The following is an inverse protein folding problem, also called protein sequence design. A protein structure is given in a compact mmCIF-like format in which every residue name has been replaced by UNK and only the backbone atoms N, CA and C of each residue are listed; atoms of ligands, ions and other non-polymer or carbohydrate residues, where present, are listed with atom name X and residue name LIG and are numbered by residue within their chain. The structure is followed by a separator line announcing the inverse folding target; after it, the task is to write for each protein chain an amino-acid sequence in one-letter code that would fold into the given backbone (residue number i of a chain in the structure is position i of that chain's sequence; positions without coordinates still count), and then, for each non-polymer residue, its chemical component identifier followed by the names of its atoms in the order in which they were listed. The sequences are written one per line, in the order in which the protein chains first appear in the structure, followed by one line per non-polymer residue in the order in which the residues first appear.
data_IF_894804995767
#
_entry.id   IF_894804995767
#
_cell.length_a   1.000
_cell.length_b   1.000
_cell.length_c   1.000
_cell.angle_alpha   90.00
_cell.angle_beta   90.00
_cell.angle_gamma   90.00
#
_symmetry.space_group_name_H-M   'P 1'
#
loop_
_entity.id
_entity.type
_entity.pdbx_description
1 polymer ?
#
# COMPACT_ATOMS: atom_id res chain seq x y z
N UNK A 1 43.69 17.12 -8.89
CA UNK A 1 43.06 16.27 -7.44
C UNK A 1 41.64 15.90 -8.43
N UNK A 2 41.16 14.59 -8.41
CA UNK A 2 40.22 14.18 -8.82
C UNK A 2 39.37 14.36 -7.14
N UNK A 3 38.10 14.76 -7.11
CA UNK A 3 37.34 14.65 -5.30
C UNK A 3 37.35 13.73 -4.93
N UNK A 4 37.75 12.70 -4.21
CA UNK A 4 37.42 11.42 -3.49
C UNK A 4 36.10 11.77 -2.86
N UNK A 5 35.50 11.77 -4.14
CA UNK A 5 33.98 11.25 -3.76
C UNK A 5 33.89 9.76 -3.18
N UNK A 6 33.95 9.87 -1.63
CA UNK A 6 33.55 8.39 -1.07
C UNK A 6 32.11 8.12 -1.93
N UNK A 7 32.14 6.81 -1.96
CA UNK A 7 30.76 6.54 -2.78
C UNK A 7 29.53 6.52 -2.28
N UNK A 8 29.13 6.72 -0.61
CA UNK A 8 28.06 7.39 0.14
C UNK A 8 27.64 8.56 -0.69
N UNK A 9 28.79 9.39 -0.54
CA UNK A 9 28.79 10.94 -0.91
C UNK A 9 27.96 11.13 -1.76
N UNK A 10 28.71 10.22 -3.52
CA UNK A 10 28.51 10.51 -4.53
C UNK A 10 26.88 9.68 -4.63
N UNK A 11 26.71 8.64 -4.13
CA UNK A 11 25.10 8.49 -4.04
C UNK A 11 24.04 9.01 -3.28
N UNK A 12 24.88 9.99 -2.31
CA UNK A 12 23.63 10.85 -1.59
C UNK A 12 23.35 12.10 -2.70
N UNK A 13 24.26 13.14 -3.14
CA UNK A 13 23.78 13.83 -4.00
C UNK A 13 23.61 13.41 -5.46
N UNK A 14 23.47 11.99 -5.87
CA UNK A 14 22.52 11.63 -6.83
C UNK A 14 20.85 11.53 -6.34
N UNK A 15 20.85 11.19 -5.05
CA UNK A 15 19.45 11.20 -4.82
C UNK A 15 18.98 12.47 -4.63
N UNK A 16 19.83 13.19 -4.34
CA UNK A 16 19.26 14.76 -4.32
C UNK A 16 18.74 15.05 -5.12
N UNK A 17 19.20 14.84 -6.39
CA UNK A 17 18.96 15.19 -7.98
C UNK A 17 18.08 14.99 -8.70
N UNK A 18 18.05 13.76 -7.59
CA UNK A 18 16.38 12.71 -8.49
C UNK A 18 15.35 12.83 -8.29
N UNK A 19 14.72 13.19 -9.40
CA UNK A 19 13.18 13.48 -9.27
C UNK A 19 12.55 11.92 -9.26
N UNK A 20 12.61 11.87 -7.89
CA UNK A 20 12.27 9.98 -7.87
C UNK A 20 10.29 9.68 -8.09
N UNK A 21 9.32 10.77 -8.44
CA UNK A 21 7.97 10.69 -8.66
C UNK A 21 8.26 10.64 -10.44
N UNK A 22 9.17 11.37 -11.00
CA UNK A 22 8.99 11.82 -11.94
C UNK A 22 9.93 9.97 -12.41
N UNK A 23 11.31 10.03 -11.91
CA UNK A 23 11.54 8.88 -12.29
C UNK A 23 11.13 7.18 -12.43
N UNK A 24 10.13 6.89 -11.05
CA UNK A 24 8.97 6.50 -10.94
C UNK A 24 7.92 6.00 -11.69
N UNK A 25 7.32 7.40 -12.52
CA UNK A 25 6.28 7.34 -13.42
C UNK A 25 6.67 7.04 -14.90
N UNK A 26 8.31 7.37 -14.89
CA UNK A 26 9.08 7.05 -16.25
C UNK A 26 8.75 5.13 -16.91
N UNK A 27 8.84 4.84 -18.13
CA UNK A 27 9.27 3.42 -18.58
C UNK A 27 10.80 2.86 -17.43
N UNK A 28 11.27 4.27 -17.24
CA UNK A 28 12.94 3.49 -16.83
C UNK A 28 12.84 2.59 -15.32
N UNK A 29 11.70 2.68 -14.60
CA UNK A 29 11.13 2.67 -13.64
C UNK A 29 10.81 0.69 -13.32
N UNK A 30 10.18 0.66 -15.06
CA UNK A 30 9.55 -1.07 -15.06
C UNK A 30 9.77 -1.71 -15.18
N UNK A 31 11.67 -1.85 -14.74
CA UNK A 31 12.31 -3.36 -14.45
C UNK A 31 12.65 -3.84 -13.32
N UNK A 32 12.16 -4.77 -12.86
CA UNK A 32 11.95 -5.37 -11.58
C UNK A 32 13.14 -5.21 -11.01
N UNK A 33 12.55 -4.91 -9.73
CA UNK A 33 13.73 -4.94 -8.09
C UNK A 33 14.52 -3.79 -8.24
N UNK A 34 14.64 -2.66 -9.36
CA UNK A 34 15.18 -1.22 -9.38
C UNK A 34 14.52 -0.71 -8.47
N UNK A 35 13.16 -0.24 -8.07
CA UNK A 35 12.74 0.24 -7.53
C UNK A 35 12.90 -0.31 -5.63
N UNK A 36 13.24 -1.74 -5.36
CA UNK A 36 13.70 -2.25 -4.62
C UNK A 36 15.00 -1.83 -4.06
N UNK A 37 15.77 -1.91 -5.06
CA UNK A 37 17.55 -1.76 -5.07
C UNK A 37 17.81 -0.25 -4.31
N UNK A 38 16.84 0.98 -5.00
CA UNK A 38 16.62 2.17 -5.05
C UNK A 38 16.72 2.53 -3.80
N UNK A 39 15.42 1.87 -2.61
CA UNK A 39 14.81 2.37 -1.91
C UNK A 39 16.18 1.69 -0.56
N UNK A 40 16.31 0.59 -1.11
CA UNK A 40 17.44 -0.12 -0.08
C UNK A 40 18.46 0.87 0.28
N UNK A 41 19.05 1.53 -1.09
CA UNK A 41 20.21 2.40 -1.33
C UNK A 41 20.19 3.66 -0.27
N UNK A 42 18.83 4.04 -0.51
CA UNK A 42 17.85 4.95 0.02
C UNK A 42 18.38 4.76 1.63
N UNK A 43 17.83 3.84 1.79
CA UNK A 43 17.32 3.55 3.14
C UNK A 43 19.52 3.18 4.16
N UNK A 44 20.68 2.47 3.16
CA UNK A 44 21.28 2.33 3.90
C UNK A 44 22.49 3.96 3.82
N UNK A 45 22.23 4.54 3.14
CA UNK A 45 22.76 5.61 3.06
C UNK A 45 22.34 6.92 3.70
N UNK A 46 20.93 7.17 3.65
CA UNK A 46 19.99 7.94 4.78
C UNK A 46 20.56 7.84 6.17
N UNK A 47 21.40 8.78 6.41
CA UNK A 47 21.17 8.48 8.14
C UNK A 47 20.56 9.44 8.86
N UNK A 48 19.61 10.08 8.54
CA UNK A 48 18.47 10.95 8.90
C UNK A 48 17.26 10.88 9.21
N UNK A 49 16.44 10.28 9.71
CA UNK A 49 14.96 9.81 10.23
C UNK A 49 14.10 10.71 9.36
N UNK A 50 14.88 12.01 8.94
CA UNK A 50 14.16 12.96 8.19
C UNK A 50 13.66 12.34 6.88
N UNK A 51 14.39 11.87 6.36
CA UNK A 51 14.21 11.19 4.52
C UNK A 51 13.09 9.87 4.69
N UNK A 52 12.91 9.59 6.15
CA UNK A 52 11.86 8.34 6.35
C UNK A 52 10.23 8.84 6.00
N UNK A 53 9.79 10.08 6.07
CA UNK A 53 8.52 10.76 5.39
C UNK A 53 8.47 10.39 4.00
N UNK A 54 9.53 10.25 3.14
CA UNK A 54 9.55 9.91 1.92
C UNK A 54 8.58 8.47 1.42
N UNK A 55 9.04 7.90 2.35
CA UNK A 55 8.36 6.30 2.30
C UNK A 55 7.19 6.20 2.58
N UNK A 56 6.44 6.70 3.57
CA UNK A 56 4.76 6.73 3.66
C UNK A 56 4.66 7.18 2.84
N UNK A 57 4.83 8.72 2.02
CA UNK A 57 4.02 9.33 1.05
C UNK A 57 4.49 7.99 -0.63
N UNK A 58 5.62 7.37 -0.75
CA UNK A 58 5.77 6.84 -1.51
C UNK A 58 4.62 5.49 -1.88
N UNK A 59 3.70 5.03 -0.51
CA UNK A 59 2.98 3.78 -0.70
C UNK A 59 1.90 4.41 -1.19
N UNK A 60 1.37 5.65 -0.81
CA UNK A 60 0.45 6.54 -1.42
C UNK A 60 0.48 6.87 -3.04
N UNK A 61 1.76 6.75 -3.35
CA UNK A 61 1.75 7.36 -4.60
C UNK A 61 1.97 6.29 -5.73
N UNK A 62 2.63 5.08 -5.10
CA UNK A 62 2.09 4.30 -5.81
C UNK A 62 0.56 3.57 -5.73
N UNK A 63 0.22 3.69 -4.69
CA UNK A 63 -1.63 3.68 -4.23
C UNK A 63 -2.26 4.34 -5.66
N UNK A 64 -1.44 5.93 -5.67
CA UNK A 64 -2.42 6.60 -6.83
C UNK A 64 -1.83 6.28 -8.11
N UNK A 65 -0.65 6.79 -8.71
CA UNK A 65 0.06 6.77 -9.85
C UNK A 65 0.04 5.26 -10.61
N UNK A 66 0.81 4.08 -10.19
CA UNK A 66 1.10 3.10 -10.34
C UNK A 66 1.12 1.96 -9.56
N UNK A 67 0.57 0.63 -9.73
CA UNK A 67 0.41 -0.77 -9.43
C UNK A 67 1.73 -1.52 -9.26
N UNK A 68 2.85 -0.66 -10.18
CA UNK A 68 3.98 -1.65 -10.75
C UNK A 68 5.01 -2.09 -10.07
N UNK A 69 4.68 -0.89 -8.32
CA UNK A 69 5.60 -0.73 -7.25
C UNK A 69 5.67 -1.55 -6.05
N UNK A 70 4.50 -1.60 -5.79
CA UNK A 70 3.87 -2.29 -4.61
C UNK A 70 4.51 -3.14 -3.46
N UNK A 71 4.91 -4.02 -4.38
CA UNK A 71 5.29 -5.41 -3.47
C UNK A 71 6.66 -4.89 -3.55
N UNK A 72 7.41 -4.18 -4.24
CA UNK A 72 8.82 -3.62 -3.88
C UNK A 72 8.67 -2.86 -2.72
N UNK A 73 7.32 -1.83 -2.39
CA UNK A 73 7.73 -1.46 -1.28
C UNK A 73 6.86 -1.60 -0.20
N UNK A 74 6.07 -2.66 0.22
CA UNK A 74 5.36 -3.09 0.97
C UNK A 74 5.78 -4.29 1.41
N UNK A 75 6.53 -5.09 0.76
CA UNK A 75 7.92 -5.68 1.58
C UNK A 75 8.74 -4.91 2.48
N UNK A 76 8.91 -3.72 2.32
CA UNK A 76 9.46 -3.10 2.90
C UNK A 76 9.57 -2.44 4.46
N UNK A 77 8.05 -2.05 4.86
CA UNK A 77 7.18 -1.22 5.31
C UNK A 77 6.00 -2.14 5.55
N UNK A 78 5.71 -1.92 7.10
CA UNK A 78 4.35 -3.10 7.50
C UNK A 78 2.86 -2.63 7.18
N UNK A 79 2.72 -1.21 7.04
CA UNK A 79 1.57 -0.69 7.02
C UNK A 79 1.54 0.58 5.98
N UNK A 80 0.51 1.03 4.84
CA UNK A 80 0.35 2.08 4.44
C UNK A 80 -0.46 3.11 5.80
N UNK A 81 0.43 3.84 5.91
CA UNK A 81 -0.73 5.02 7.19
C UNK A 81 -0.73 5.86 5.83
N UNK A 82 -2.28 5.69 5.78
CA UNK A 82 -3.05 6.64 5.19
C UNK A 82 -3.34 7.97 5.99
N UNK A 83 -2.38 8.69 5.45
CA UNK A 83 -2.46 9.85 6.21
C UNK A 83 -3.74 10.84 6.03
N UNK A 84 -4.26 11.51 7.05
CA UNK A 84 -5.91 12.34 7.21
C UNK A 84 -6.21 13.06 6.11
N UNK A 85 -4.90 13.65 5.69
CA UNK A 85 -4.69 14.40 4.23
C UNK A 85 -4.89 13.71 3.01
N UNK A 86 -4.87 12.63 2.87
CA UNK A 86 -4.66 11.61 1.60
C UNK A 86 -5.82 10.97 2.01
N UNK A 87 -7.04 10.43 3.08
CA UNK A 87 -7.89 10.07 2.87
C UNK A 87 -9.22 11.11 2.13
N UNK A 88 -8.75 12.86 2.33
CA UNK A 88 -9.63 13.99 1.95
C UNK A 88 -9.13 14.26 0.26
N UNK A 89 -8.14 13.62 0.12
CA UNK A 89 -7.86 14.19 -0.99
C UNK A 89 -8.56 12.84 -2.14
N UNK A 90 -8.24 11.23 -1.97
CA UNK A 90 -8.78 10.19 -2.95
C UNK A 90 -10.24 10.22 -2.47
N UNK A 91 -11.20 11.18 -1.52
CA UNK A 91 -12.29 11.33 -1.65
C UNK A 91 -12.88 12.37 -2.31
N UNK A 92 -11.89 13.45 -2.61
CA UNK A 92 -12.20 14.21 -3.56
C UNK A 92 -11.79 13.87 -5.28
N UNK A 93 -11.03 13.21 -5.50
CA UNK A 93 -10.77 12.63 -6.53
C UNK A 93 -11.81 11.65 -7.14
N UNK A 94 -11.78 10.84 -6.50
CA UNK A 94 -13.79 9.83 -6.05
C UNK A 94 -14.59 10.79 -6.25
N UNK A 95 -14.74 11.94 -5.74
CA UNK A 95 -15.82 13.12 -5.98
C UNK A 95 -16.20 13.43 -7.38
N UNK A 96 -15.05 13.74 -7.96
CA UNK A 96 -14.72 14.29 -9.22
C UNK A 96 -14.52 13.27 -10.81
N UNK A 97 -14.31 11.86 -10.10
CA UNK A 97 -14.46 11.17 -11.15
C UNK A 97 -16.08 11.00 -11.25
N UNK A 98 -16.52 11.02 -10.27
CA UNK A 98 -17.80 10.19 -10.34
C UNK A 98 -18.99 11.68 -9.30
N UNK A 99 -19.59 12.04 -10.02
CA UNK A 99 -20.50 13.26 -9.34
C UNK A 99 -21.52 12.93 -8.49
N UNK A 100 -21.67 11.72 -8.52
CA UNK A 100 -22.65 10.52 -8.16
C UNK A 100 -22.17 10.68 -6.57
N UNK A 101 -21.10 10.37 -6.00
CA UNK A 101 -20.73 9.65 -4.92
C UNK A 101 -20.35 10.96 -4.09
N UNK A 102 -21.03 10.61 -2.43
CA UNK A 102 -21.33 11.58 -1.47
C UNK A 102 -20.51 11.24 -0.82
N UNK A 103 -19.46 11.89 -0.17
CA UNK A 103 -18.80 11.47 1.21
C UNK A 103 -19.52 11.30 2.49
N UNK A 104 -20.10 11.61 2.67
CA UNK A 104 -21.20 11.83 4.06
C UNK A 104 -22.08 10.61 4.52
N UNK A 105 -21.93 9.54 4.20
CA UNK A 105 -22.18 8.41 4.23
C UNK A 105 -21.30 6.95 4.04
N UNK A 106 -19.84 7.60 3.80
CA UNK A 106 -18.92 6.32 4.54
C UNK A 106 -18.13 6.76 5.62
N UNK A 107 -18.63 8.32 6.09
CA UNK A 107 -17.77 8.98 7.43
C UNK A 107 -18.93 8.82 8.72
N UNK A 108 -20.19 7.96 8.01
CA UNK A 108 -21.31 8.60 9.61
C UNK A 108 -21.34 7.38 10.40
N UNK A 109 -20.29 6.68 10.78
CA UNK A 109 -20.61 5.90 11.53
C UNK A 109 -19.04 4.94 12.16
N UNK A 110 -17.75 5.42 11.03
CA UNK A 110 -17.19 4.42 11.18
C UNK A 110 -15.63 5.04 11.31
N UNK A 111 -14.99 4.29 12.05
CA UNK A 111 -13.55 4.90 12.05
C UNK A 111 -12.53 5.48 10.76
N UNK A 112 -12.05 6.73 10.99
CA UNK A 112 -11.44 6.78 9.59
C UNK A 112 -10.71 6.04 9.00
N UNK A 113 -9.47 4.79 10.12
CA UNK A 113 -9.34 3.88 9.45
C UNK A 113 -10.15 3.31 8.46
N UNK A 114 -10.94 2.62 8.63
CA UNK A 114 -11.86 2.23 7.95
C UNK A 114 -13.04 2.72 7.00
N UNK A 115 -12.32 4.19 6.75
CA UNK A 115 -13.32 4.70 5.78
C UNK A 115 -11.99 4.56 4.79
N UNK A 116 -11.00 4.55 5.26
CA UNK A 116 -10.11 4.82 3.83
C UNK A 116 -9.54 3.27 3.55
N UNK A 117 -9.95 2.22 4.38
CA UNK A 117 -10.00 0.85 3.64
C UNK A 117 -10.61 0.93 2.33
N UNK A 118 -12.41 1.23 2.94
CA UNK A 118 -12.91 1.60 2.01
C UNK A 118 -12.91 2.04 0.85
N UNK A 119 -12.04 3.76 0.72
CA UNK A 119 -11.55 4.44 -0.26
C UNK A 119 -10.57 3.24 -0.94
N UNK A 120 -10.28 2.35 -0.49
CA UNK A 120 -8.70 1.92 -1.18
C UNK A 120 -9.69 0.80 -2.16
N UNK A 121 -10.08 0.34 -1.84
CA UNK A 121 -11.34 -0.73 -2.55
C UNK A 121 -11.57 0.17 -4.13
N UNK A 122 -12.32 1.12 -3.54
CA UNK A 122 -12.46 2.01 -4.53
C UNK A 122 -11.78 2.46 -5.27
N UNK A 123 -11.10 3.11 -5.46
CA UNK A 123 -9.82 4.26 -6.19
C UNK A 123 -9.07 2.91 -6.85
N UNK A 124 -8.63 1.47 -6.16
CA UNK A 124 -8.24 0.65 -6.83
C UNK A 124 -9.26 -0.09 -8.21
N UNK A 125 -10.52 -0.31 -7.75
CA UNK A 125 -11.33 -1.14 -8.55
C UNK A 125 -11.21 0.32 -9.89
N UNK A 126 -11.62 1.72 -9.57
CA UNK A 126 -11.63 2.60 -10.75
C UNK A 126 -10.24 2.66 -11.51
N UNK A 127 -9.63 2.59 -11.18
CA UNK A 127 -8.31 2.65 -11.83
C UNK A 127 -7.48 1.42 -12.53
N UNK A 128 -8.13 0.08 -12.13
CA UNK A 128 -7.59 -1.38 -12.78
C UNK A 128 -7.90 -1.27 -14.56
N UNK A 129 -8.44 -0.33 -15.06
CA UNK A 129 -8.91 -0.54 -16.31
C UNK A 129 -7.51 -0.51 -17.03
N UNK A 130 -6.60 0.04 -17.00
CA UNK A 130 -5.62 -0.83 -17.75
C UNK A 130 -4.64 -2.03 -17.29
N UNK A 131 -5.12 -2.61 -16.36
CA UNK A 131 -4.30 -3.47 -15.42
C UNK A 131 -4.70 -4.68 -14.65
N UNK A 132 -5.70 -5.24 -15.09
CA UNK A 132 -6.51 -5.79 -13.54
C UNK A 132 -6.01 -6.86 -12.71
N UNK A 133 -4.72 -7.94 -13.00
CA UNK A 133 -3.62 -8.49 -12.18
C UNK A 133 -2.45 -7.52 -11.38
N UNK A 134 -2.81 -7.09 -11.43
CA UNK A 134 -1.78 -5.78 -10.86
C UNK A 134 -2.24 -5.64 -9.79
N UNK A 135 -4.05 -4.68 -10.21
CA UNK A 135 -4.51 -4.31 -9.37
C UNK A 135 -5.00 -5.35 -8.23
N UNK A 136 -5.36 -6.46 -8.54
CA UNK A 136 -5.70 -7.38 -7.38
C UNK A 136 -4.77 -7.43 -6.50
N UNK A 137 -2.81 -7.56 -7.34
CA UNK A 137 -2.35 -8.12 -6.30
C UNK A 137 -2.05 -7.17 -5.16
N UNK A 138 -2.09 -6.32 -5.73
CA UNK A 138 -2.02 -4.88 -5.25
C UNK A 138 -2.52 -4.28 -3.88
N UNK A 139 -4.21 -4.79 -4.38
CA UNK A 139 -5.11 -5.09 -2.88
C UNK A 139 -4.76 -6.28 -2.43
N UNK A 140 -4.52 -7.16 -2.71
CA UNK A 140 -4.17 -8.55 -1.52
C UNK A 140 -2.95 -8.13 -0.90
N UNK A 141 -1.83 -7.19 -1.42
CA UNK A 141 -0.30 -6.96 -0.58
C UNK A 141 -0.73 -5.89 0.78
N UNK A 142 -1.61 -4.99 0.33
CA UNK A 142 -2.29 -4.13 1.33
C UNK A 142 -3.04 -4.85 2.63
N UNK A 143 -4.10 -5.45 1.86
CA UNK A 143 -5.03 -6.00 2.53
C UNK A 143 -4.13 -7.14 3.74
N UNK A 144 -3.20 -7.58 3.19
CA UNK A 144 -2.51 -8.76 4.09
C UNK A 144 -1.17 -8.39 4.72
N UNK A 145 -1.10 -6.79 4.83
CA UNK A 145 -0.54 -5.75 5.59
C UNK A 145 -1.34 -5.04 6.97
N UNK A 146 -2.39 -4.74 6.95
CA UNK A 146 -3.30 -4.35 7.61
C UNK A 146 -3.98 -5.30 8.72
N UNK A 147 -4.47 -5.31 9.89
CA UNK A 147 -5.03 -6.10 10.74
C UNK A 147 -6.22 -5.91 10.64
N UNK A 148 -6.64 -5.30 9.80
CA UNK A 148 -8.28 -5.05 10.02
C UNK A 148 -9.06 -6.12 9.93
N UNK A 149 -10.36 -6.20 10.63
CA UNK A 149 -11.19 -7.43 9.63
C UNK A 149 -11.53 -6.87 8.00
N UNK A 150 -12.41 -8.28 7.61
CA UNK A 150 -12.93 -8.28 6.00
C UNK A 150 -13.68 -7.25 6.53
N UNK A 151 -14.16 -6.56 5.11
CA UNK A 151 -15.15 -5.71 4.64
C UNK A 151 -16.26 -6.46 4.67
N UNK A 152 -17.49 -6.19 5.29
CA UNK A 152 -18.57 -6.96 4.97
C UNK A 152 -19.40 -6.31 3.52
N UNK A 153 -20.29 -7.21 3.02
CA UNK A 153 -20.72 -6.88 1.96
C UNK A 153 -21.76 -5.78 2.01
N UNK A 154 -22.56 -5.74 3.49
CA UNK A 154 -23.46 -4.60 3.97
C UNK A 154 -22.22 -2.91 4.14
N UNK A 155 -20.82 -3.10 4.49
CA UNK A 155 -20.15 -2.23 4.41
C UNK A 155 -19.75 -1.51 3.22
N UNK A 156 -19.45 -2.22 2.27
CA UNK A 156 -19.23 -2.15 0.71
C UNK A 156 -20.83 -1.36 0.14
N UNK A 157 -22.13 -2.66 0.39
CA UNK A 157 -23.08 -1.77 -0.58
C UNK A 157 -23.32 -0.64 -0.22
N UNK A 158 -23.07 -0.11 1.41
CA UNK A 158 -23.54 1.22 1.68
C UNK A 158 -23.07 2.05 1.44
N UNK A 159 -21.65 2.05 1.37
CA UNK A 159 -20.53 2.83 1.04
C UNK A 159 -20.58 3.34 -0.65
N UNK A 160 -20.78 2.29 -1.43
CA UNK A 160 -21.02 1.95 -3.34
C UNK A 160 -22.63 2.22 -3.54
N UNK A 161 -23.75 2.17 -2.84
CA UNK A 161 -25.45 2.34 -3.36
C UNK A 161 -25.52 3.92 -3.96
N UNK A 162 -24.78 4.70 -3.44
CA UNK A 162 -24.82 6.18 -4.24
C UNK A 162 -23.69 6.44 -5.39
N UNK A 163 -24.20 5.77 -6.70
CA UNK A 163 -22.99 6.06 -7.40
C UNK A 163 -22.90 4.41 -7.95
N UNK A 164 -22.99 3.38 -7.94
CA UNK A 164 -22.97 1.92 -8.89
C UNK A 164 -24.39 1.72 -8.90
N UNK A 165 -24.15 1.27 -10.26
CA UNK A 165 -25.16 0.18 -10.50
C UNK A 165 -25.50 -1.16 -10.06
N UNK A 166 -26.54 -2.20 -10.33
CA UNK A 166 -25.88 -3.40 -9.21
C UNK A 166 -24.72 -4.47 -10.27
N UNK A 167 -24.72 -3.87 -11.10
CA UNK A 167 -23.78 -4.91 -11.97
C UNK A 167 -22.58 -4.56 -11.39
N UNK A 168 -22.08 -3.10 -11.94
CA UNK A 168 -20.81 -2.59 -10.62
C UNK A 168 -20.61 -3.34 -9.41
N UNK A 169 -21.96 -3.06 -8.89
CA UNK A 169 -21.53 -3.44 -7.49
C UNK A 169 -20.76 -4.74 -7.47
N UNK A 170 -21.73 -5.40 -8.05
CA UNK A 170 -21.59 -6.98 -7.90
C UNK A 170 -20.20 -7.26 -8.39
N UNK A 171 -19.44 -6.45 -9.55
CA UNK A 171 -17.94 -6.42 -10.23
C UNK A 171 -16.78 -5.92 -9.08
N UNK A 172 -17.19 -4.89 -7.94
CA UNK A 172 -16.45 -4.83 -6.70
C UNK A 172 -16.96 -5.97 -5.88
N UNK A 173 -17.55 -6.48 -5.58
CA UNK A 173 -17.67 -7.91 -4.73
C UNK A 173 -16.90 -8.54 -5.43
N UNK A 174 -16.91 -8.94 -6.17
CA UNK A 174 -15.89 -9.99 -6.93
C UNK A 174 -14.01 -9.92 -6.94
N UNK A 175 -14.26 -8.56 -7.60
CA UNK A 175 -12.68 -7.75 -7.00
C UNK A 175 -12.03 -7.55 -5.89
N UNK A 176 -12.71 -6.84 -4.89
CA UNK A 176 -12.39 -7.34 -3.97
C UNK A 176 -12.45 -8.82 -2.92
N UNK A 177 -13.31 -9.43 -3.37
CA UNK A 177 -13.44 -11.29 -2.73
C UNK A 177 -12.08 -12.02 -3.17
N UNK A 178 -11.84 -11.55 -4.62
CA UNK A 178 -10.73 -12.02 -5.45
C UNK A 178 -9.17 -11.90 -4.78
N UNK A 179 -9.45 -10.32 -4.56
CA UNK A 179 -8.09 -9.84 -4.09
C UNK A 179 -7.84 -10.24 -2.81
N UNK A 180 -8.89 -10.07 -1.82
CA UNK A 180 -8.78 -10.19 -0.52
C UNK A 180 -8.90 -11.64 0.06
N UNK A 181 -9.36 -12.98 -0.44
CA UNK A 181 -9.83 -14.28 0.14
C UNK A 181 -11.04 -14.16 -0.48
N UNK A 182 -12.32 -13.75 0.15
CA UNK A 182 -13.47 -13.69 0.63
C UNK A 182 -14.12 -12.60 1.03
N UNK A 183 -15.54 -12.60 0.72
CA UNK A 183 -16.87 -11.54 0.86
C UNK A 183 -17.61 -12.39 2.23
N UNK A 184 -18.21 -11.18 3.03
CA UNK A 184 -18.86 -11.94 4.18
C UNK A 184 -19.82 -11.25 4.58
N UNK A 185 -20.79 -11.43 4.93
CA UNK A 185 -22.29 -10.89 4.89
C UNK A 185 -21.80 -10.01 6.51
N UNK A 186 -21.39 -10.63 7.27
CA UNK A 186 -20.98 -9.56 8.66
C UNK A 186 -19.13 -9.54 8.68
N UNK A 187 -19.09 -8.30 9.99
CA UNK A 187 -17.60 -7.92 9.59
C UNK A 187 -17.41 -9.14 10.36
N UNK A 188 -16.25 -9.80 9.76
CA UNK A 188 -15.37 -11.04 10.17
C UNK A 188 -13.76 -10.80 10.49
N UNK A 189 -13.36 -10.95 11.93
CA UNK A 189 -12.13 -10.99 11.97
C UNK A 189 -10.51 -11.91 12.03
N UNK A 190 -9.45 -11.29 11.33
CA UNK A 190 -8.91 -12.24 10.57
C UNK A 190 -8.27 -13.57 11.61
N UNK A 191 -8.14 -14.69 10.66
CA UNK A 191 -7.01 -15.19 11.55
C UNK A 191 -5.81 -14.84 12.48
N UNK A 192 -6.12 -15.87 13.49
CA UNK A 192 -4.74 -15.19 14.35
C UNK A 192 -3.32 -15.01 13.48
N UNK A 193 -3.00 -16.20 12.94
CA UNK A 193 -1.53 -15.92 11.78
C UNK A 193 -1.67 -14.81 11.28
N UNK A 194 -2.43 -13.96 10.82
CA UNK A 194 -2.41 -12.79 10.11
C UNK A 194 -2.64 -11.50 11.46
N UNK A 195 -3.02 -11.49 12.36
CA UNK A 195 -2.91 -10.57 13.44
C UNK A 195 -1.58 -10.93 13.91
N UNK A 196 -0.73 -12.04 13.53
CA UNK A 196 0.80 -12.13 14.22
C UNK A 196 1.08 -11.61 13.28
N UNK A 197 1.33 -11.54 12.03
CA UNK A 197 1.97 -11.23 10.95
C UNK A 197 2.09 -9.86 10.82
N UNK A 198 1.32 -9.07 10.92
CA UNK A 198 0.99 -7.75 11.22
C UNK A 198 1.65 -7.18 12.39
N UNK A 199 1.71 -7.74 13.35
CA UNK A 199 2.14 -7.23 14.78
C UNK A 199 3.68 -7.20 14.97
N UNK A 200 4.36 -9.00 14.15
CA UNK A 200 5.87 -8.97 13.90
C UNK A 200 6.42 -8.19 13.18
N UNK A 201 5.99 -7.88 12.17
CA UNK A 201 5.96 -6.59 11.15
C UNK A 201 5.84 -5.58 11.61
N UNK A 202 5.29 -4.98 12.41
CA UNK A 202 4.71 -3.45 13.15
C UNK A 202 6.06 -3.68 14.12
N UNK A 203 6.46 -4.45 15.05
CA UNK A 203 7.79 -4.48 16.05
C UNK A 203 8.94 -4.24 15.28
N UNK A 204 9.17 -4.79 14.25
CA UNK A 204 10.35 -5.33 13.64
C UNK A 204 10.86 -3.50 13.23
N UNK A 205 9.53 -3.18 12.39
CA UNK A 205 9.91 -2.29 11.81
C UNK A 205 9.60 -0.64 13.08
N UNK A 206 9.05 -0.49 13.93
CA UNK A 206 8.92 0.17 15.12
C UNK A 206 10.23 0.29 15.37
N UNK A 207 11.18 -0.93 15.71
CA UNK A 207 12.69 -0.90 16.23
C UNK A 207 13.45 -0.41 15.19
N UNK A 208 13.36 -0.36 14.02
CA UNK A 208 14.27 0.68 12.93
C UNK A 208 15.03 -0.48 12.06
N UNK A 209 14.17 -2.16 12.35
CA UNK A 209 14.53 -3.09 11.63
C UNK A 209 14.28 -3.16 9.53
N UNK A 210 14.56 -2.78 9.08
CA UNK A 210 14.27 -2.94 7.91
C UNK A 210 13.59 -4.30 7.14
N UNK A 211 12.47 -4.63 7.23
CA UNK A 211 11.54 -5.56 7.10
C UNK A 211 12.22 -6.65 6.61
N UNK A 212 12.49 -7.12 5.15
CA UNK A 212 13.52 -7.98 4.76
C UNK A 212 14.25 -8.71 5.52
N UNK A 213 15.26 -7.75 5.95
CA UNK A 213 16.43 -8.32 6.53
C UNK A 213 16.27 -8.26 8.07
N UNK A 214 15.45 -8.00 9.07
CA UNK A 214 14.65 -7.74 10.34
C UNK A 214 13.99 -9.54 10.30
N UNK A 215 13.38 -9.90 9.07
CA UNK A 215 12.60 -10.84 8.87
C UNK A 215 13.41 -12.21 8.96
N UNK A 216 14.98 -11.95 7.95
CA UNK A 216 15.79 -12.82 8.64
C UNK A 216 16.64 -13.38 9.38
N UNK A 217 16.66 -12.02 10.27
CA UNK A 217 17.67 -12.17 11.39
C UNK A 217 16.94 -12.89 12.28
N UNK A 218 15.24 -12.75 12.90
CA UNK A 218 14.71 -13.17 13.89
C UNK A 218 15.00 -14.77 13.70
N UNK A 219 15.53 -15.32 12.68
CA UNK A 219 15.77 -17.04 12.09
C UNK A 219 14.80 -17.94 12.42
N UNK A 220 13.41 -17.49 12.31
CA UNK A 220 11.98 -18.31 11.29
C UNK A 220 12.58 -19.12 10.24
N UNK A 221 11.61 -20.38 10.34
CA UNK A 221 11.73 -20.87 8.85
C UNK A 221 11.16 -20.11 7.60
N UNK A 222 11.65 -20.69 6.27
CA UNK A 222 11.51 -20.17 5.49
C UNK A 222 10.31 -19.64 5.10
N UNK A 223 9.14 -20.73 5.06
CA UNK A 223 8.11 -20.55 5.02
C UNK A 223 7.14 -19.18 5.66
N UNK A 224 7.95 -19.11 7.26
CA UNK A 224 7.35 -18.30 7.87
C UNK A 224 8.22 -16.95 7.43
N UNK A 225 8.87 -16.58 7.16
CA UNK A 225 9.81 -15.78 6.16
C UNK A 225 9.30 -14.96 5.12
N UNK A 226 8.75 -15.80 4.48
CA UNK A 226 8.22 -15.38 3.16
C UNK A 226 6.62 -14.67 3.36
N UNK A 227 5.74 -15.55 4.67
CA UNK A 227 4.79 -15.30 4.76
C UNK A 227 4.62 -14.04 5.60
N UNK A 228 5.57 -13.82 6.26
CA UNK A 228 5.65 -12.23 6.51
C UNK A 228 6.46 -11.66 5.82
N UNK A 229 7.34 -11.58 4.14
CA UNK A 229 7.29 -10.86 3.40
C UNK A 229 6.06 -10.21 2.20
N UNK A 230 4.67 -10.94 2.80
CA UNK A 230 3.61 -11.13 2.17
C UNK A 230 4.00 -12.23 0.83
N UNK A 231 4.28 -12.83 0.81
CA UNK A 231 4.97 -13.90 -0.32
C UNK A 231 3.92 -15.29 -0.29
#
# INVERSE_FOLDING_TARGET
MQPELDDSEFVTECFRKLDLIEWLLSSHSSKPGRVSNLIYQFHRNGRNAGDMVWIDEFVDICVYHSFQHVDDVLKLKNTPNMLDDRFLFLLQELSSLRNSFTPKKITAARSLQRCSLLLQVFWVYFIKFQKHSEASEFLRLIWNSVPDSFLSSDEIATAFKEGTNSTELSDIFNFYSEAVGGLHLDVVPRKLKHYSRTVIRRRLSQNGHWLPDGIKEIGLPKKLQSYLNLE
#
